data_IF_840186051967
#
_entry.id   IF_840186051967
#
_cell.length_a   1.000
_cell.length_b   1.000
_cell.length_c   1.000
_cell.angle_alpha   90.00
_cell.angle_beta   90.00
_cell.angle_gamma   90.00
#
_symmetry.space_group_name_H-M   'P 1'
#
loop_
_entity.id
_entity.type
_entity.pdbx_description
1 polymer ?
#
# COMPACT_ATOMS: atom_id res chain seq x y z
N UNK A 1 -1.17 -6.61 -19.67
CA UNK A 1 -1.91 -6.09 -19.63
C UNK A 1 -1.53 -5.64 -18.13
N UNK A 2 -0.70 -4.41 -17.74
CA UNK A 2 -0.28 -3.40 -16.82
C UNK A 2 -1.91 -3.60 -15.59
N UNK A 3 -1.50 -3.16 -14.73
CA UNK A 3 -2.52 -2.64 -13.99
C UNK A 3 -2.45 -0.99 -13.34
N UNK A 4 -3.11 -0.02 -12.69
CA UNK A 4 -3.30 1.12 -12.62
C UNK A 4 -2.93 1.52 -10.94
N UNK A 5 -1.76 1.71 -10.60
CA UNK A 5 -1.45 2.10 -9.44
C UNK A 5 -1.40 3.71 -8.65
N UNK A 6 -2.85 3.98 -7.87
CA UNK A 6 -3.19 4.97 -8.15
C UNK A 6 -4.01 5.06 -6.51
N UNK A 7 -4.06 6.15 -6.16
CA UNK A 7 -4.28 6.56 -4.18
C UNK A 7 -5.97 6.75 -5.01
N UNK A 8 -6.59 6.80 -4.09
CA UNK A 8 -8.27 6.73 -3.94
C UNK A 8 -8.15 8.14 -3.62
N UNK A 9 -9.16 8.73 -4.84
CA UNK A 9 -9.67 10.20 -5.25
C UNK A 9 -9.43 10.77 -3.89
N UNK A 10 -10.48 10.95 -3.14
CA UNK A 10 -10.57 11.58 -2.17
C UNK A 10 -9.17 12.22 -0.98
N UNK A 11 -8.81 11.34 -1.25
CA UNK A 11 -7.41 11.05 -0.48
C UNK A 11 -6.36 11.41 -1.12
N UNK A 12 -5.61 11.76 -2.66
CA UNK A 12 -5.13 12.07 -3.18
C UNK A 12 -4.02 13.26 -2.73
N UNK A 13 -4.61 14.22 -2.08
CA UNK A 13 -3.77 15.67 -1.58
C UNK A 13 -2.85 14.36 -0.09
N UNK A 14 -3.10 13.91 0.55
CA UNK A 14 -3.02 13.20 1.91
C UNK A 14 -1.91 12.47 1.65
N UNK A 15 -2.05 11.58 0.33
CA UNK A 15 -1.51 10.65 -0.23
C UNK A 15 -0.15 11.21 -0.69
N UNK A 16 -0.17 12.50 -1.75
CA UNK A 16 0.88 13.22 -2.10
C UNK A 16 1.49 14.17 -0.70
N UNK A 17 1.08 14.13 0.38
CA UNK A 17 1.87 15.05 1.34
C UNK A 17 3.04 13.89 1.76
N UNK A 18 2.62 12.41 2.00
CA UNK A 18 3.29 11.74 2.36
C UNK A 18 4.62 11.69 1.41
N UNK A 19 4.45 11.98 0.70
CA UNK A 19 5.99 11.81 -0.26
C UNK A 19 6.73 13.03 -0.28
N UNK A 20 5.85 14.07 0.57
CA UNK A 20 6.66 15.64 0.51
C UNK A 20 8.01 15.48 1.66
N UNK A 21 7.97 14.57 2.97
CA UNK A 21 8.63 14.55 4.21
C UNK A 21 9.93 13.81 3.93
N UNK A 22 10.11 12.33 3.31
CA UNK A 22 11.06 11.84 3.14
C UNK A 22 12.10 12.48 1.73
N UNK A 23 13.21 11.87 1.62
CA UNK A 23 14.41 12.44 0.97
C UNK A 23 13.94 11.83 -0.43
N UNK A 24 14.61 12.63 -1.34
CA UNK A 24 14.28 12.39 -2.70
C UNK A 24 14.55 10.86 -3.30
N UNK A 25 15.83 10.05 -2.67
CA UNK A 25 16.20 8.71 -2.52
C UNK A 25 14.89 7.89 -2.28
N UNK A 26 14.01 8.50 -1.20
CA UNK A 26 13.55 7.65 -0.78
C UNK A 26 12.22 7.85 -1.58
N UNK A 27 11.69 8.99 -2.36
CA UNK A 27 10.96 8.99 -3.09
C UNK A 27 11.42 8.31 -4.85
N UNK A 28 12.37 8.61 -5.66
CA UNK A 28 12.61 7.34 -6.54
C UNK A 28 12.91 6.32 -5.96
N UNK A 29 12.69 5.94 -4.66
CA UNK A 29 12.67 4.20 -4.57
C UNK A 29 10.99 4.18 -4.27
N UNK A 30 10.45 4.85 -3.99
CA UNK A 30 8.94 4.29 -3.80
C UNK A 30 8.28 5.05 -5.16
N UNK A 31 8.53 5.26 -5.81
CA UNK A 31 8.30 5.58 -7.57
C UNK A 31 8.65 4.02 -8.35
N UNK A 32 9.90 3.99 -8.29
CA UNK A 32 10.28 2.53 -9.25
C UNK A 32 9.19 1.71 -8.48
N UNK A 33 8.81 1.08 -6.83
CA UNK A 33 8.07 0.19 -6.59
C UNK A 33 6.36 0.23 -7.28
N UNK A 34 6.25 1.21 -7.15
CA UNK A 34 5.04 2.03 -7.98
C UNK A 34 5.23 1.58 -9.28
N UNK A 35 6.05 1.41 -10.05
CA UNK A 35 6.70 1.12 -11.64
C UNK A 35 5.94 -0.64 -11.51
N UNK A 36 7.00 -0.89 -11.00
CA UNK A 36 7.22 -2.73 -10.59
C UNK A 36 5.78 -2.97 -10.38
N UNK A 37 4.70 -2.60 -9.38
CA UNK A 37 3.41 -2.89 -9.16
C UNK A 37 2.65 -2.86 -10.36
N UNK A 38 2.84 -2.02 -11.23
CA UNK A 38 2.12 -1.89 -12.43
C UNK A 38 2.31 -3.26 -13.24
N UNK A 39 3.24 -3.27 -13.19
CA UNK A 39 3.66 -5.11 -13.77
C UNK A 39 3.74 -6.18 -12.94
N UNK A 40 4.13 -6.20 -11.60
CA UNK A 40 4.06 -7.79 -11.04
C UNK A 40 2.67 -7.70 -9.72
N UNK A 41 2.63 -8.48 -9.32
CA UNK A 41 2.16 -8.87 -7.64
C UNK A 41 2.79 -8.71 -6.84
N UNK A 42 3.00 -7.45 -5.49
CA UNK A 42 3.95 -7.82 -4.57
C UNK A 42 4.00 -8.86 -3.87
N UNK A 43 5.47 -8.88 -3.27
CA UNK A 43 6.11 -10.34 -2.83
C UNK A 43 5.00 -10.76 -0.88
N UNK A 44 4.72 -12.12 -1.57
CA UNK A 44 3.49 -12.31 -0.61
C UNK A 44 4.18 -12.34 0.92
N UNK A 45 5.53 -12.29 0.95
CA UNK A 45 6.50 -11.68 2.17
C UNK A 45 5.96 -10.35 2.87
N UNK A 46 6.09 -9.44 2.08
CA UNK A 46 5.59 -8.39 2.79
C UNK A 46 3.94 -8.16 2.99
N UNK A 47 3.10 -9.31 2.57
CA UNK A 47 1.57 -9.29 3.05
C UNK A 47 1.45 -8.67 4.31
N UNK A 48 0.21 -8.22 4.39
CA UNK A 48 0.12 -7.79 5.56
C UNK A 48 -1.23 -8.49 6.67
N UNK A 49 -2.00 -8.72 5.33
CA UNK A 49 -3.03 -9.47 5.65
C UNK A 49 -4.48 -9.18 4.79
N UNK A 50 -5.77 -9.95 5.21
CA UNK A 50 -7.05 -9.33 4.62
C UNK A 50 -7.59 -8.50 4.80
N UNK A 51 -8.34 -7.85 4.19
CA UNK A 51 -9.03 -6.71 4.71
C UNK A 51 -10.62 -7.21 4.06
N UNK A 52 -11.80 -6.68 5.21
CA UNK A 52 -13.06 -6.82 4.10
C UNK A 52 -12.99 -7.90 3.16
N UNK A 53 -12.63 -9.63 4.06
CA UNK A 53 -12.71 -10.56 2.25
C UNK A 53 -12.14 -9.86 1.21
N UNK A 54 -11.94 -9.20 1.17
CA UNK A 54 -11.48 -8.09 -0.43
C UNK A 54 -10.17 -7.60 -0.58
N UNK A 55 -9.67 -7.22 -0.03
CA UNK A 55 -8.23 -5.98 -0.50
C UNK A 55 -7.04 -6.80 0.74
N UNK A 56 -6.67 -7.16 -0.42
CA UNK A 56 -4.78 -7.58 0.55
C UNK A 56 -4.05 -6.24 0.69
N UNK A 57 -4.09 -6.05 2.05
CA UNK A 57 -3.13 -5.03 2.31
C UNK A 57 -1.48 -5.50 2.47
N UNK A 58 -0.17 -4.56 2.02
CA UNK A 58 1.01 -4.92 1.66
C UNK A 58 1.74 -3.55 2.45
N UNK A 59 2.60 -4.07 2.94
CA UNK A 59 3.90 -2.59 3.61
C UNK A 59 4.98 -2.86 3.17
N UNK A 60 5.50 -2.90 1.95
CA UNK A 60 6.80 -2.75 0.94
C UNK A 60 7.86 -1.96 1.21
N UNK A 61 9.09 -2.52 1.26
CA UNK A 61 9.95 -2.30 1.82
C UNK A 61 10.63 -1.16 0.62
N UNK A 62 10.55 0.12 0.74
CA UNK A 62 11.38 0.89 -0.25
C UNK A 62 12.61 1.12 -0.38
N UNK A 63 13.17 1.22 -1.44
CA UNK A 63 14.53 0.42 -1.85
C UNK A 63 15.50 2.39 -1.42
N UNK A 64 16.51 2.33 -0.86
CA UNK A 64 17.43 2.82 -0.32
C UNK A 64 16.63 3.90 0.71
N UNK A 65 15.67 3.36 1.29
CA UNK A 65 14.73 4.08 1.95
C UNK A 65 14.23 3.34 3.30
N UNK A 66 15.65 2.62 3.93
CA UNK A 66 14.98 1.99 5.46
C UNK A 66 14.12 2.63 6.63
N UNK A 67 14.04 3.90 6.33
CA UNK A 67 13.15 4.31 7.36
C UNK A 67 11.47 4.09 6.92
N UNK A 68 11.37 3.76 5.80
CA UNK A 68 9.68 4.08 5.56
C UNK A 68 9.71 2.47 4.67
N UNK A 69 8.23 2.55 4.68
CA UNK A 69 7.49 1.50 3.66
C UNK A 69 6.20 2.36 3.01
N UNK A 70 6.43 1.47 1.70
CA UNK A 70 4.77 2.11 1.13
C UNK A 70 3.68 0.85 1.32
N UNK A 71 2.55 1.59 1.88
CA UNK A 71 0.97 0.74 1.74
C UNK A 71 0.59 1.04 0.88
N UNK A 72 0.58 -0.06 0.38
CA UNK A 72 -0.51 -0.76 -0.50
C UNK A 72 -1.82 -1.79 -0.60
N UNK A 73 -2.96 -1.18 -1.26
CA UNK A 73 -3.57 -2.75 -1.28
C UNK A 73 -3.99 -3.05 -2.91
N UNK A 74 -4.23 -4.52 -2.58
CA UNK A 74 -5.06 -5.00 -3.72
C UNK A 74 -6.32 -5.39 -3.71
N UNK A 75 -7.07 -4.88 -4.91
CA UNK A 75 -8.47 -5.51 -5.28
C UNK A 75 -9.10 -6.55 -5.20
N UNK A 76 -8.77 -8.20 -4.22
CA UNK A 76 -9.12 -9.35 -4.78
C UNK A 76 -9.70 -9.62 -5.30
N UNK A 77 -11.05 -8.78 -5.16
CA UNK A 77 -12.96 -9.27 -5.55
C UNK A 77 -12.89 -9.08 -6.98
N UNK A 78 -11.71 -8.56 -7.97
CA UNK A 78 -11.70 -8.23 -9.51
C UNK A 78 -10.94 -8.92 -10.04
N UNK A 79 -10.55 -9.17 -11.26
CA UNK A 79 -10.43 -9.87 -12.40
C UNK A 79 -8.86 -9.48 -12.64
N UNK A 80 -7.96 -10.24 -12.63
CA UNK A 80 -6.56 -10.17 -12.89
C UNK A 80 -6.07 -9.09 -13.58
N UNK A 81 -5.11 -8.30 -13.94
CA UNK A 81 -4.18 -8.02 -12.79
C UNK A 81 -5.43 -7.58 -11.79
N UNK A 82 -4.99 -7.28 -10.40
CA UNK A 82 -5.73 -7.07 -9.39
C UNK A 82 -5.56 -5.61 -9.43
N UNK A 83 -6.43 -4.20 -9.27
CA UNK A 83 -6.02 -3.15 -9.12
C UNK A 83 -5.50 -3.05 -7.93
N UNK A 84 -4.50 -1.60 -7.79
CA UNK A 84 -3.64 -1.59 -6.91
C UNK A 84 -4.45 -0.06 -6.62
N UNK A 85 -4.26 -0.15 -5.28
CA UNK A 85 -4.33 1.41 -4.34
C UNK A 85 -3.51 1.62 -3.72
N UNK A 86 -2.93 2.88 -3.65
CA UNK A 86 -1.78 3.61 -3.26
C UNK A 86 -2.18 4.02 -2.02
N UNK A 87 -1.76 3.52 -0.69
CA UNK A 87 -2.13 4.66 0.37
C UNK A 87 -1.33 5.41 1.34
N UNK A 88 0.14 5.43 0.97
CA UNK A 88 1.28 6.50 0.77
C UNK A 88 2.33 5.97 1.49
N UNK A 89 3.26 6.68 2.01
CA UNK A 89 4.47 6.29 2.77
C UNK A 89 4.58 6.22 4.07
N UNK A 90 4.91 5.57 4.69
CA UNK A 90 4.51 5.70 6.38
C UNK A 90 6.05 5.16 6.87
N UNK A 91 6.41 5.58 8.42
CA UNK A 91 7.72 4.95 9.06
C UNK A 91 7.30 4.24 9.50
N UNK A 92 8.74 2.78 8.94
CA UNK A 92 8.90 1.56 9.56
C UNK A 92 9.14 1.12 10.85
N UNK A 93 9.06 2.65 11.73
CA UNK A 93 9.92 2.12 13.04
C UNK A 93 8.45 1.87 13.84
N UNK A 94 7.20 1.84 13.29
CA UNK A 94 6.01 1.69 14.22
C UNK A 94 5.16 0.65 13.58
N UNK A 95 4.43 0.40 13.52
CA UNK A 95 3.50 -0.86 13.45
C UNK A 95 3.01 -1.05 11.33
N UNK A 96 4.02 -1.16 10.90
CA UNK A 96 3.62 -0.78 9.26
C UNK A 96 2.60 -1.42 8.92
N UNK A 97 2.17 -2.64 8.85
CA UNK A 97 0.75 -3.69 9.15
C UNK A 97 -0.46 -3.41 10.03
N UNK A 98 -0.79 -2.38 10.83
CA UNK A 98 -1.29 -2.06 11.60
C UNK A 98 -1.76 -1.11 10.89
N UNK A 99 -0.76 0.10 10.70
CA UNK A 99 -1.13 1.33 10.41
C UNK A 99 -1.89 1.27 9.19
N UNK A 100 -1.22 0.04 7.86
CA UNK A 100 -1.65 0.51 6.66
C UNK A 100 -3.03 -0.42 6.46
N UNK A 101 -3.31 -1.23 7.68
CA UNK A 101 -4.92 -2.26 7.71
C UNK A 101 -5.82 -0.44 7.91
N UNK A 102 -5.48 0.09 9.52
CA UNK A 102 -5.80 1.75 9.65
C UNK A 102 -6.19 2.51 8.20
N UNK A 103 -5.12 2.60 7.35
CA UNK A 103 -5.10 3.63 6.15
C UNK A 103 -6.13 3.34 5.41
N UNK A 104 -6.26 1.91 4.94
CA UNK A 104 -6.90 1.28 3.82
C UNK A 104 -8.81 1.08 4.10
N UNK A 105 -8.82 0.92 5.77
CA UNK A 105 -10.03 1.27 6.43
C UNK A 105 -10.85 2.54 6.09
N UNK A 106 -9.49 3.76 6.33
CA UNK A 106 -10.08 4.48 6.21
C UNK A 106 -10.23 5.18 4.39
N UNK A 107 -9.17 5.02 3.63
CA UNK A 107 -9.35 5.58 2.35
C UNK A 107 -10.71 4.66 1.63
N UNK A 108 -11.25 3.14 2.01
CA UNK A 108 -11.98 2.99 1.65
C UNK A 108 -14.08 2.76 2.04
N UNK A 109 -13.49 3.59 3.06
CA UNK A 109 -14.39 4.12 3.60
C UNK A 109 -15.13 3.25 4.38
N UNK A 110 -14.19 2.24 5.10
CA UNK A 110 -14.77 0.42 5.50
C UNK A 110 -16.03 0.88 7.25
N UNK A 111 -16.47 0.38 7.28
CA UNK A 111 -17.50 0.60 8.44
C UNK A 111 -17.17 -0.93 9.23
N UNK A 112 -16.23 -0.91 10.60
CA UNK A 112 -15.74 -2.26 11.13
C UNK A 112 -15.74 -3.99 10.25
N UNK A 113 -14.45 -3.41 9.42
CA UNK A 113 -14.02 -4.31 8.05
C UNK A 113 -13.24 -5.87 9.30
N UNK A 114 -14.14 -6.65 8.99
CA UNK A 114 -12.77 -8.29 8.85
C UNK A 114 -11.26 -7.81 8.69
N UNK A 115 -10.49 -8.03 9.45
CA UNK A 115 -9.62 -8.41 9.00
C UNK A 115 -8.82 -9.86 9.55
N UNK A 116 -8.47 -10.47 8.18
CA UNK A 116 -7.47 -11.62 8.37
C UNK A 116 -6.19 -11.69 8.51
N UNK A 117 -5.01 -10.98 9.32
CA UNK A 117 -3.80 -11.07 9.50
C UNK A 117 -3.28 -11.98 8.64
N UNK A 118 -1.88 -11.70 7.58
CA UNK A 118 -1.07 -12.81 7.15
C UNK A 118 -0.33 -13.48 8.31
N UNK A 119 -0.47 -14.41 8.60
CA UNK A 119 0.57 -15.30 9.53
C UNK A 119 2.23 -14.90 9.72
N UNK A 120 2.38 -14.09 11.02
CA UNK A 120 3.87 -13.94 11.29
C UNK A 120 5.01 -15.42 11.72
#
# INVERSE_FOLDING_TARGET
MSREVEPVPEFHDEVLESFKKPTSKCVAGADFLIEELEEQDPDLNERCGLLDNRYEVYALSVPECRGNVLIVSLDTSKKRPWPCTLHGLISRRGRPCETGRQLATIHFNLIDPSWEPAND
#
